data_IF_223112862310
#
_entry.id   IF_223112862310
#
_cell.length_a   1.000
_cell.length_b   1.000
_cell.length_c   1.000
_cell.angle_alpha   90.00
_cell.angle_beta   90.00
_cell.angle_gamma   90.00
#
_symmetry.space_group_name_H-M   'P 1'
#
loop_
_entity.id
_entity.type
_entity.pdbx_description
1 polymer ?
#
# COMPACT_ATOMS: atom_id res chain seq x y z
N UNK A 1 -22.34 -1.27 15.58
CA UNK A 1 -20.94 -0.17 15.44
C UNK A 1 -20.10 -0.98 14.41
N UNK A 2 -19.07 -0.09 14.31
CA UNK A 2 -18.19 -0.50 13.24
C UNK A 2 -16.71 -0.53 14.07
N UNK A 3 -15.98 -1.66 13.63
CA UNK A 3 -15.23 -2.39 15.00
C UNK A 3 -13.75 -1.48 14.32
N UNK A 4 -13.30 -1.54 12.64
CA UNK A 4 -12.81 -1.04 12.04
C UNK A 4 -12.91 -0.49 10.48
N UNK A 5 -11.85 -0.14 10.23
CA UNK A 5 -12.30 0.59 8.55
C UNK A 5 -11.34 -0.28 7.59
N UNK A 6 -11.29 -0.54 6.74
CA UNK A 6 -10.20 -0.77 5.22
C UNK A 6 -10.47 0.13 4.29
N UNK A 7 -9.37 1.08 4.34
CA UNK A 7 -9.57 2.38 3.37
C UNK A 7 -8.32 2.05 2.21
N UNK A 8 -9.08 1.39 0.77
CA UNK A 8 -7.97 0.83 0.10
C UNK A 8 -7.89 2.13 -0.95
N UNK A 9 -7.28 2.67 -0.67
CA UNK A 9 -6.90 4.53 -1.53
C UNK A 9 -7.88 4.67 -2.77
N UNK A 10 -7.14 5.50 -4.08
CA UNK A 10 -7.50 6.38 -4.97
C UNK A 10 -8.41 7.98 -4.66
N UNK A 11 -7.46 8.44 -3.88
CA UNK A 11 -8.23 9.41 -3.42
C UNK A 11 -7.97 11.14 -4.38
N UNK A 12 -7.30 10.97 -5.14
CA UNK A 12 -7.17 12.00 -6.01
C UNK A 12 -7.90 11.73 -7.38
N UNK A 13 -8.41 12.86 -8.07
CA UNK A 13 -8.82 12.52 -9.09
C UNK A 13 -8.01 11.98 -10.18
N UNK A 14 -9.18 11.87 -11.07
CA UNK A 14 -8.46 11.57 -12.51
C UNK A 14 -8.56 12.56 -13.96
N UNK A 15 -7.72 14.06 -12.96
CA UNK A 15 -7.14 15.24 -13.66
C UNK A 15 -6.11 15.47 -14.05
N UNK A 16 -5.24 13.86 -14.25
CA UNK A 16 -4.58 13.69 -14.11
C UNK A 16 -3.20 13.84 -15.12
N UNK A 17 -3.69 15.10 -15.94
CA UNK A 17 -3.12 16.18 -17.03
C UNK A 17 -2.56 17.50 -16.28
N UNK A 18 -2.86 17.45 -15.32
CA UNK A 18 -3.02 18.81 -14.44
C UNK A 18 -2.63 18.82 -12.93
N UNK A 19 -1.81 17.59 -12.70
CA UNK A 19 -1.58 17.24 -11.13
C UNK A 19 -0.24 17.86 -10.51
N UNK A 20 0.00 18.27 -9.48
CA UNK A 20 1.20 18.51 -8.49
C UNK A 20 1.07 17.52 -7.54
N UNK A 21 2.68 17.94 -6.72
CA UNK A 21 2.77 16.70 -5.91
C UNK A 21 2.07 17.31 -4.04
N UNK A 22 2.24 18.90 -4.64
CA UNK A 22 1.43 19.38 -3.18
C UNK A 22 0.30 18.97 -2.95
N UNK A 23 -0.91 19.12 -4.73
CA UNK A 23 -2.20 19.18 -4.43
C UNK A 23 -2.80 17.61 -4.35
N UNK A 24 -1.68 16.67 -4.23
CA UNK A 24 -1.97 15.62 -4.33
C UNK A 24 -1.68 15.16 -2.84
N UNK A 25 -0.36 15.49 -1.80
CA UNK A 25 -0.42 15.89 -0.30
C UNK A 25 -1.41 16.26 0.35
N UNK A 26 -2.28 17.63 -0.56
CA UNK A 26 -3.43 18.24 0.13
C UNK A 26 -4.44 17.87 0.10
N UNK A 27 -4.82 17.02 -1.11
CA UNK A 27 -6.14 15.82 -1.06
C UNK A 27 -5.98 14.78 -0.49
N UNK A 28 -4.99 14.00 0.09
CA UNK A 28 -4.83 12.84 1.26
C UNK A 28 -4.80 13.84 2.28
N UNK A 29 -3.99 14.37 2.68
CA UNK A 29 -3.97 14.89 4.07
C UNK A 29 -5.59 15.61 4.54
N UNK A 30 -6.27 15.91 3.54
CA UNK A 30 -7.83 16.52 4.03
C UNK A 30 -8.63 15.21 3.85
N UNK A 31 -8.19 14.16 3.12
CA UNK A 31 -9.25 13.21 3.19
C UNK A 31 -8.89 12.42 4.34
N UNK A 32 -7.90 12.61 4.99
CA UNK A 32 -7.62 11.53 6.35
C UNK A 32 -8.43 12.64 7.24
N UNK A 33 -8.02 13.91 6.99
CA UNK A 33 -8.76 14.40 8.71
C UNK A 33 -10.01 14.22 8.54
N UNK A 34 -10.92 14.46 7.35
CA UNK A 34 -12.53 13.92 7.41
C UNK A 34 -12.63 12.32 8.04
N UNK A 35 -11.34 11.70 6.99
CA UNK A 35 -11.67 10.19 7.82
C UNK A 35 -11.61 10.35 9.49
N UNK A 36 -10.84 10.61 10.12
CA UNK A 36 -10.43 11.33 11.67
C UNK A 36 -11.53 11.41 11.72
N UNK A 37 -11.97 12.33 11.23
CA UNK A 37 -12.80 13.58 12.51
C UNK A 37 -14.69 12.36 12.37
N UNK A 38 -14.42 11.93 11.27
CA UNK A 38 -16.34 10.73 10.91
C UNK A 38 -16.06 9.81 11.89
N UNK A 39 -14.78 9.36 11.67
CA UNK A 39 -14.88 8.03 12.65
C UNK A 39 -13.60 7.68 13.78
N UNK A 40 -14.75 8.96 14.89
CA UNK A 40 -13.42 9.29 15.98
C UNK A 40 -13.14 7.98 16.76
N UNK A 41 -11.68 7.48 16.80
CA UNK A 41 -11.30 6.12 17.70
C UNK A 41 -11.78 5.11 17.31
N UNK A 42 -12.17 5.15 15.92
CA UNK A 42 -12.17 3.95 14.84
C UNK A 42 -10.89 3.64 14.55
N UNK A 43 -9.90 2.54 14.02
CA UNK A 43 -8.94 1.82 13.44
C UNK A 43 -9.31 2.49 12.22
N UNK A 44 -8.01 3.18 11.09
CA UNK A 44 -8.44 2.90 9.83
C UNK A 44 -7.40 1.81 9.23
N UNK A 45 -7.21 1.12 8.14
CA UNK A 45 -6.48 0.71 7.66
C UNK A 45 -6.43 0.53 6.59
N UNK A 46 -5.78 1.39 5.68
CA UNK A 46 -5.52 2.17 4.15
C UNK A 46 -4.67 1.38 3.85
N UNK A 47 -4.84 1.29 2.31
CA UNK A 47 -3.79 0.13 0.95
C UNK A 47 -3.98 1.78 0.47
N UNK A 48 -2.51 1.88 -0.75
CA UNK A 48 -2.35 2.69 -1.33
C UNK A 48 -2.46 2.03 -2.63
N UNK A 49 -3.29 3.33 -3.13
CA UNK A 49 -3.94 3.28 -4.63
C UNK A 49 -2.79 3.67 -5.82
N UNK A 50 -3.47 3.79 -6.92
CA UNK A 50 -2.59 4.30 -8.56
C UNK A 50 -2.32 5.26 -8.29
N UNK A 51 -3.58 6.15 -8.32
CA UNK A 51 -3.89 7.56 -8.41
C UNK A 51 -2.89 8.60 -7.29
N UNK A 52 -2.36 8.32 -5.86
CA UNK A 52 -1.92 8.87 -5.04
C UNK A 52 -0.62 9.30 -5.43
N UNK A 53 0.17 8.91 -6.81
CA UNK A 53 1.70 9.36 -7.12
C UNK A 53 0.92 10.06 -8.13
N UNK A 54 1.78 11.55 -8.67
CA UNK A 54 1.76 11.93 -9.48
C UNK A 54 3.13 12.03 -10.00
N UNK A 55 3.64 11.50 -11.72
CA UNK A 55 2.32 11.29 -12.82
C UNK A 55 1.52 10.20 -12.08
N UNK A 56 0.51 9.99 -12.85
CA UNK A 56 -0.67 8.97 -11.99
C UNK A 56 0.24 7.35 -12.65
N UNK A 57 0.41 6.10 -11.80
CA UNK A 57 0.58 5.08 -11.40
C UNK A 57 2.24 5.16 -11.43
N UNK A 58 2.96 6.34 -11.20
CA UNK A 58 4.03 6.38 -11.10
C UNK A 58 4.79 6.30 -9.94
N UNK A 59 5.16 4.60 -9.67
CA UNK A 59 5.60 4.42 -8.50
C UNK A 59 6.85 3.78 -8.51
N UNK A 60 7.98 4.64 -8.15
CA UNK A 60 9.51 4.53 -8.68
C UNK A 60 10.09 3.56 -7.48
N UNK A 61 10.61 2.48 -7.91
CA UNK A 61 11.32 1.28 -6.90
C UNK A 61 12.27 1.96 -6.07
N UNK A 62 13.13 1.84 -5.51
CA UNK A 62 14.61 2.68 -5.23
C UNK A 62 15.86 2.30 -6.32
N UNK A 63 15.74 1.20 -6.96
CA UNK A 63 16.20 1.14 -7.89
C UNK A 63 16.49 2.14 -9.51
N UNK A 64 15.21 2.85 -8.98
CA UNK A 64 15.34 4.29 -10.16
C UNK A 64 16.07 5.47 -9.92
N UNK A 65 16.16 6.29 -10.73
CA UNK A 65 17.17 7.54 -10.39
C UNK A 65 16.32 8.22 -8.96
N UNK A 66 17.59 8.62 -8.47
CA UNK A 66 16.87 9.46 -7.09
C UNK A 66 16.03 10.36 -7.13
N UNK A 67 16.22 11.68 -8.53
CA UNK A 67 15.30 12.50 -8.67
C UNK A 67 14.01 11.98 -8.89
N UNK A 68 13.74 11.05 -9.32
CA UNK A 68 12.08 10.23 -9.24
C UNK A 68 11.72 9.37 -7.96
N UNK A 69 12.35 9.50 -7.38
CA UNK A 69 12.11 8.91 -5.93
C UNK A 69 10.59 9.23 -5.65
N UNK A 70 9.81 8.59 -4.63
CA UNK A 70 8.88 8.57 -4.35
C UNK A 70 8.51 8.42 -2.88
N UNK A 71 10.14 8.84 -2.13
CA UNK A 71 9.78 9.39 -0.71
C UNK A 71 8.95 10.10 -0.25
N UNK A 72 8.89 11.34 -1.34
CA UNK A 72 7.61 12.62 -0.75
C UNK A 72 6.23 12.26 -0.54
N UNK A 73 5.85 11.17 -1.03
CA UNK A 73 4.69 10.47 -1.07
C UNK A 73 4.57 9.56 0.31
N UNK A 74 5.21 8.19 0.28
CA UNK A 74 5.95 7.09 1.20
C UNK A 74 6.10 8.29 2.73
N UNK A 75 6.79 9.50 2.63
CA UNK A 75 7.10 9.87 3.94
C UNK A 75 5.76 10.77 4.49
N UNK A 76 4.63 11.16 3.76
CA UNK A 76 3.62 11.56 4.20
C UNK A 76 2.58 10.84 4.57
N UNK A 77 2.32 9.91 4.33
CA UNK A 77 1.81 8.25 4.08
C UNK A 77 1.72 7.85 5.26
N UNK A 78 3.04 7.87 5.80
CA UNK A 78 4.00 7.34 7.08
C UNK A 78 3.02 8.33 8.38
N UNK A 79 3.38 9.69 7.95
CA UNK A 79 2.96 10.52 8.96
C UNK A 79 1.22 10.51 9.08
N UNK A 80 0.79 10.54 7.97
CA UNK A 80 -0.64 10.40 7.99
C UNK A 80 -1.52 9.29 8.73
N UNK A 81 -0.44 7.44 8.22
CA UNK A 81 -1.28 6.67 8.88
C UNK A 81 -1.04 6.21 10.19
N UNK A 82 0.06 7.01 11.09
CA UNK A 82 0.69 6.87 12.29
C UNK A 82 -0.33 7.32 13.75
N UNK A 83 -1.48 8.03 12.81
CA UNK A 83 -3.14 8.08 13.44
C UNK A 83 -3.60 6.81 13.61
N UNK A 84 -3.30 5.50 13.00
CA UNK A 84 -4.22 4.43 12.98
C UNK A 84 -2.82 3.24 13.39
N UNK A 85 -1.97 3.51 12.58
CA UNK A 85 -0.93 2.26 12.77
C UNK A 85 0.22 2.40 13.98
N UNK A 86 0.51 1.62 14.34
CA UNK A 86 1.38 1.29 15.54
C UNK A 86 2.92 1.68 14.75
N UNK A 87 3.83 2.06 15.31
CA UNK A 87 5.18 3.21 15.06
C UNK A 87 5.80 1.97 14.64
N UNK A 88 5.27 1.00 15.37
CA UNK A 88 6.33 -0.45 14.18
C UNK A 88 6.89 -0.51 13.08
N UNK A 89 5.51 0.08 12.29
CA UNK A 89 5.07 -0.64 10.88
C UNK A 89 6.12 0.50 9.96
N UNK A 90 6.02 1.78 10.75
CA UNK A 90 7.43 3.25 10.07
C UNK A 90 7.87 2.94 9.00
N UNK A 91 8.73 1.82 9.35
CA UNK A 91 9.81 1.17 8.08
C UNK A 91 9.15 0.18 7.16
N UNK A 92 8.37 -0.23 7.02
CA UNK A 92 7.85 -0.59 6.10
C UNK A 92 6.85 0.16 5.32
N UNK A 93 6.29 1.10 6.13
CA UNK A 93 5.62 1.99 5.01
C UNK A 93 6.66 2.96 4.40
N UNK A 94 7.52 3.43 4.65
CA UNK A 94 8.84 4.21 4.15
C UNK A 94 9.44 3.20 3.08
N UNK A 95 9.60 2.24 3.00
CA UNK A 95 10.09 1.61 2.07
C UNK A 95 9.06 0.99 0.94
N UNK A 96 8.21 0.95 1.31
CA UNK A 96 7.01 0.81 0.21
C UNK A 96 5.30 0.55 -0.18
N UNK A 97 4.93 1.41 1.33
CA UNK A 97 3.58 1.78 1.45
C UNK A 97 2.77 0.62 1.98
N UNK A 98 3.36 -0.57 2.10
CA UNK A 98 2.94 -1.67 2.47
C UNK A 98 3.03 -2.04 4.33
N UNK A 99 2.31 -2.60 4.98
CA UNK A 99 2.49 -3.08 6.27
C UNK A 99 1.41 -3.90 6.92
N UNK A 100 1.98 -4.94 8.10
CA UNK A 100 1.33 -5.66 9.07
C UNK A 100 1.03 -5.46 9.86
N UNK A 101 0.15 -5.43 10.75
CA UNK A 101 -0.16 -5.11 12.11
C UNK A 101 -1.60 -6.24 12.79
N UNK A 102 -0.87 -6.68 13.68
CA UNK A 102 -1.68 -7.04 14.75
C UNK A 102 -3.01 -6.63 15.38
N UNK A 103 -3.75 -6.54 14.80
CA UNK A 103 -5.55 -5.85 15.23
C UNK A 103 -5.88 -6.62 16.48
N UNK A 104 -5.72 -7.62 16.35
CA UNK A 104 -6.19 -8.18 18.07
C UNK A 104 -6.18 -9.54 17.95
N UNK A 105 -5.70 -10.22 18.88
CA UNK A 105 -5.23 -11.66 19.28
C UNK A 105 -5.29 -12.31 18.66
N UNK A 106 -4.72 -13.35 17.67
CA UNK A 106 -5.17 -14.41 16.51
C UNK A 106 -5.54 -13.36 14.91
N UNK A 107 -5.24 -12.42 15.19
CA UNK A 107 -6.15 -11.87 13.78
C UNK A 107 -5.09 -10.58 13.26
N UNK A 108 -4.74 -10.82 12.26
CA UNK A 108 -3.53 -9.56 11.38
C UNK A 108 -4.34 -9.11 10.07
N UNK A 109 -4.03 -7.90 9.87
CA UNK A 109 -4.10 -7.11 8.25
C UNK A 109 -2.61 -6.97 7.95
N UNK A 110 -2.37 -7.41 6.88
CA UNK A 110 -1.39 -7.15 6.02
C UNK A 110 -2.23 -6.20 4.18
N UNK A 111 -1.29 -5.16 4.29
CA UNK A 111 -1.75 -4.23 3.20
C UNK A 111 -0.19 -3.76 2.40
N UNK A 112 -1.12 -4.43 1.01
CA UNK A 112 0.15 -4.64 -0.14
C UNK A 112 0.09 -3.24 -0.77
N UNK A 113 1.08 -2.76 -1.11
CA UNK A 113 1.20 -1.95 -2.69
C UNK A 113 1.11 -2.58 -3.57
N UNK A 114 0.12 -2.65 -4.22
CA UNK A 114 -0.37 -3.34 -5.44
C UNK A 114 -0.06 -2.37 -7.01
N UNK A 115 0.79 -1.33 -6.62
CA UNK A 115 1.56 -0.72 -7.98
C UNK A 115 3.22 -1.67 -8.38
N UNK A 116 2.92 -2.43 -7.50
CA UNK A 116 4.66 -3.02 -7.57
C UNK A 116 4.33 -4.07 -8.81
N UNK A 117 2.43 -4.28 -8.60
CA UNK A 117 2.32 -5.25 -9.90
C UNK A 117 1.60 -4.70 -10.98
N UNK A 118 1.54 -3.37 -11.26
CA UNK A 118 0.70 -2.95 -11.98
C UNK A 118 1.63 -2.69 -12.92
N UNK A 119 0.72 -2.57 -13.65
CA UNK A 119 0.90 -2.75 -15.76
C UNK A 119 1.30 -1.54 -16.13
N UNK A 120 0.69 -0.41 -15.67
CA UNK A 120 0.79 1.07 -16.08
C UNK A 120 2.20 1.63 -15.07
N UNK A 121 2.64 0.97 -14.01
CA UNK A 121 3.55 1.02 -13.60
C UNK A 121 5.07 1.06 -14.76
N UNK A 122 5.04 2.39 -15.42
CA UNK A 122 6.28 2.21 -15.98
C UNK A 122 8.05 1.80 -15.30
N UNK A 123 8.23 2.01 -14.14
CA UNK A 123 9.11 1.72 -13.29
C UNK A 123 9.54 0.60 -14.03
N UNK A 124 8.28 -0.24 -13.40
CA UNK A 124 8.49 -1.85 -13.72
C UNK A 124 9.42 -2.29 -15.23
N UNK A 125 9.93 -1.55 -16.36
CA UNK A 125 9.92 -1.79 -17.63
C UNK A 125 11.66 -1.84 -16.85
N UNK A 126 12.61 -1.66 -16.16
CA UNK A 126 13.35 -1.17 -15.45
C UNK A 126 13.65 -2.68 -14.61
N UNK A 127 13.30 -2.75 -14.10
CA UNK A 127 13.32 -4.28 -13.32
C UNK A 127 11.99 -4.54 -12.41
N UNK A 128 11.11 -5.90 -13.20
CA UNK A 128 9.69 -6.56 -12.77
C UNK A 128 9.71 -6.80 -11.10
N UNK A 129 11.17 -7.75 -11.46
CA UNK A 129 11.19 -8.82 -10.53
C UNK A 129 11.38 -8.49 -9.09
N UNK A 130 10.13 -9.29 -8.25
CA UNK A 130 9.48 -8.27 -6.81
C UNK A 130 9.75 -7.36 -6.69
N UNK A 131 9.71 -5.94 -6.86
CA UNK A 131 10.17 -5.15 -6.50
C UNK A 131 9.79 -4.58 -5.09
N UNK A 132 10.70 -3.68 -4.65
CA UNK A 132 11.11 -3.70 -3.19
C UNK A 132 11.11 -4.99 -2.30
N UNK A 133 10.91 -6.18 -2.92
CA UNK A 133 11.32 -7.79 -1.89
C UNK A 133 9.70 -7.51 -1.31
N UNK A 134 8.42 -6.94 -2.09
CA UNK A 134 7.10 -7.06 -1.18
C UNK A 134 6.94 -8.61 -1.60
N UNK A 135 6.83 -9.58 -2.01
CA UNK A 135 6.27 -10.61 -2.16
C UNK A 135 7.33 -11.32 -1.13
N UNK A 136 8.07 -11.26 -1.48
CA UNK A 136 9.56 -12.07 -0.16
C UNK A 136 9.06 -11.59 1.50
N UNK A 137 8.72 -10.33 1.56
CA UNK A 137 8.15 -9.68 2.71
C UNK A 137 6.48 -10.41 3.04
N UNK A 138 5.76 -10.52 2.20
CA UNK A 138 4.63 -10.68 1.93
C UNK A 138 4.20 -12.20 2.73
N UNK A 139 5.47 -13.11 2.01
CA UNK A 139 5.49 -14.79 2.66
C UNK A 139 6.20 -14.69 3.95
N UNK A 140 6.94 -13.73 4.36
CA UNK A 140 7.52 -13.95 6.25
C UNK A 140 6.53 -13.60 6.98
N UNK A 141 5.51 -12.86 5.97
CA UNK A 141 4.24 -11.97 7.37
C UNK A 141 3.24 -13.42 7.63
N UNK A 142 3.31 -14.06 6.42
CA UNK A 142 2.09 -14.95 6.52
C UNK A 142 2.52 -16.43 7.44
N UNK A 143 4.24 -16.73 7.16
CA UNK A 143 4.77 -17.71 7.44
C UNK A 143 4.39 -16.83 9.10
N UNK A 144 4.50 -16.27 9.61
CA UNK A 144 4.88 -15.27 10.83
C UNK A 144 3.41 -15.90 11.21
N UNK A 145 2.64 -15.36 10.81
CA UNK A 145 1.24 -15.43 11.03
C UNK A 145 0.67 -16.68 11.31
N UNK A 146 1.20 -17.73 10.52
CA UNK A 146 0.50 -19.03 10.42
C UNK A 146 1.61 -19.38 11.82
N UNK A 147 2.54 -19.57 12.15
CA UNK A 147 3.46 -19.87 13.13
C UNK A 147 2.47 -19.54 14.65
N UNK A 148 2.02 -18.36 14.50
CA UNK A 148 1.28 -17.66 15.37
C UNK A 148 0.09 -17.87 15.60
N UNK A 149 -0.42 -19.08 14.96
CA UNK A 149 -2.21 -19.26 14.69
C UNK A 149 -2.76 -18.45 14.36
N UNK A 150 -2.30 -17.39 13.79
CA UNK A 150 -3.54 -15.80 13.20
C UNK A 150 -4.29 -16.00 11.89
N UNK A 151 -5.11 -15.45 11.84
CA UNK A 151 -6.03 -15.64 10.79
C UNK A 151 -5.57 -13.94 10.45
N UNK A 152 -5.41 -13.84 8.67
CA UNK A 152 -4.76 -12.75 7.96
C UNK A 152 -6.07 -12.36 7.02
N UNK A 153 -6.54 -10.97 6.98
CA UNK A 153 -7.03 -10.22 5.87
C UNK A 153 -5.67 -9.37 5.62
N UNK A 154 -5.63 -10.03 3.70
CA UNK A 154 -4.74 -8.89 2.83
C UNK A 154 -5.87 -7.99 2.35
N UNK A 155 -5.30 -6.96 2.21
CA UNK A 155 -5.97 -5.54 1.60
C UNK A 155 -4.87 -5.05 0.77
N UNK A 156 -5.35 -4.22 -0.55
CA UNK A 156 -4.79 -3.77 -1.33
C UNK A 156 -5.77 -3.29 -2.84
N UNK A 157 -4.94 -2.58 -3.52
CA UNK A 157 -5.89 -1.69 -4.17
C UNK A 157 -6.35 -2.35 -5.73
N UNK A 158 -5.20 -2.38 -6.77
CA UNK A 158 -5.30 -3.42 -7.93
C UNK A 158 -5.61 -5.32 -7.77
N UNK A 159 -7.02 -5.63 -7.91
CA UNK A 159 -6.74 -6.76 -7.64
C UNK A 159 -5.88 -8.07 -7.96
N UNK A 160 -5.19 -8.79 -7.86
CA UNK A 160 -4.04 -9.19 -8.38
C UNK A 160 -4.70 -10.20 -10.18
N UNK A 161 -6.11 -11.14 -9.74
CA UNK A 161 -5.89 -11.62 -10.69
C UNK A 161 -6.71 -10.22 -11.96
N UNK A 162 -6.68 -9.40 -11.81
CA UNK A 162 -6.87 -8.20 -13.14
C UNK A 162 -5.81 -8.23 -14.30
N UNK A 163 -6.42 -7.48 -15.59
CA UNK A 163 -5.55 -7.50 -16.66
C UNK A 163 -4.42 -5.81 -16.42
N UNK A 164 -4.66 -5.56 -15.50
CA UNK A 164 -3.90 -4.10 -14.67
C UNK A 164 -2.93 -4.89 -13.64
N UNK A 165 -2.82 -6.20 -13.40
CA UNK A 165 -1.13 -6.85 -12.71
C UNK A 165 -0.67 -7.48 -13.72
N UNK A 166 0.69 -7.60 -13.33
CA UNK A 166 1.66 -7.79 -14.40
C UNK A 166 1.55 -9.58 -14.23
N UNK A 167 0.95 -10.20 -15.32
CA UNK A 167 1.06 -11.91 -15.21
C UNK A 167 1.99 -12.52 -14.39
N UNK A 168 3.58 -12.53 -14.00
CA UNK A 168 4.42 -13.01 -13.47
C UNK A 168 4.43 -12.71 -11.58
N UNK A 169 4.12 -11.63 -11.45
CA UNK A 169 3.76 -11.19 -10.22
C UNK A 169 2.38 -11.94 -9.77
N UNK A 170 1.15 -11.65 -10.35
CA UNK A 170 -0.03 -12.48 -10.05
C UNK A 170 -0.04 -13.79 -10.18
N UNK A 171 0.91 -14.40 -10.45
CA UNK A 171 1.22 -16.16 -10.69
C UNK A 171 1.88 -16.80 -9.36
N UNK A 172 3.25 -15.70 -9.03
CA UNK A 172 3.47 -15.82 -7.67
C UNK A 172 2.98 -15.66 -6.43
N UNK A 173 1.64 -14.33 -6.64
CA UNK A 173 0.73 -14.18 -5.21
C UNK A 173 -0.23 -15.14 -5.08
N UNK A 174 -0.55 -15.77 -6.41
CA UNK A 174 -1.28 -16.91 -6.42
C UNK A 174 -0.78 -18.09 -5.91
N UNK A 175 0.39 -18.55 -6.06
CA UNK A 175 1.01 -19.11 -5.45
C UNK A 175 1.27 -19.28 -3.83
N UNK A 176 1.32 -17.78 -3.49
CA UNK A 176 1.65 -17.84 -2.01
C UNK A 176 0.31 -18.09 -1.44
N UNK A 177 -0.62 -17.53 -1.82
CA UNK A 177 -2.28 -17.62 -1.35
C UNK A 177 -3.00 -19.24 -1.04
N UNK A 178 -2.37 -20.18 -1.82
CA UNK A 178 -2.40 -21.55 -2.05
C UNK A 178 -1.74 -22.46 -1.21
N UNK A 179 -0.62 -21.64 -0.69
CA UNK A 179 0.20 -22.75 -0.24
C UNK A 179 -0.30 -23.19 1.27
#
# INVERSE_FOLDING_TARGET
DIDYILWTGDLTPHDIWNQTRESHLAIIRESVNQMAETFPGIPIFPALGNHESTPVNSFAPPSAPEQYSISWLYDDLQKQWRRWLPDGVSNDVRRGAFYSVLVKPKFRIISVNMNYCNNKNWWLMINSTDPVNELQWLIQQLQKAEINEEKVHIIGHIPPGSDDCLKVWSRNYYKIINR
#
